data_IF_467590365630
#
_entry.id   IF_467590365630
#
_cell.length_a   1.000
_cell.length_b   1.000
_cell.length_c   1.000
_cell.angle_alpha   90.00
_cell.angle_beta   90.00
_cell.angle_gamma   90.00
#
_symmetry.space_group_name_H-M   'P 1'
#
loop_
_entity.id
_entity.type
_entity.pdbx_description
1 polymer ?
#
# COMPACT_ATOMS: atom_id res chain seq x y z
N UNK A 1 5.55 23.66 -3.89
CA UNK A 1 4.69 22.30 -4.10
C UNK A 1 3.16 22.75 -3.88
N UNK A 2 1.96 22.22 -4.35
CA UNK A 2 1.04 22.25 -4.28
C UNK A 2 0.15 21.17 -4.24
N UNK A 3 -0.69 20.58 -3.35
CA UNK A 3 -1.22 19.21 -3.18
C UNK A 3 -2.67 20.03 -3.69
N UNK A 4 -2.57 18.75 -4.60
CA UNK A 4 -4.21 18.92 -5.19
C UNK A 4 -5.22 17.83 -4.61
N UNK A 5 -5.04 17.14 -3.67
CA UNK A 5 -5.71 16.16 -2.67
C UNK A 5 -4.75 15.20 -1.59
N UNK A 6 -4.96 14.99 -0.72
CA UNK A 6 -4.95 14.46 0.20
C UNK A 6 -5.23 12.89 0.48
N UNK A 7 -4.46 12.07 1.34
CA UNK A 7 -4.95 10.49 1.35
C UNK A 7 -6.18 10.47 1.78
N UNK A 8 -6.74 10.88 2.84
CA UNK A 8 -8.33 11.37 3.31
C UNK A 8 -9.10 11.67 2.37
N UNK A 9 -8.82 12.22 1.41
CA UNK A 9 -9.82 13.11 -0.07
C UNK A 9 -10.63 12.28 -0.68
N UNK A 10 -10.18 10.79 -0.88
CA UNK A 10 -11.20 10.04 -1.81
C UNK A 10 -11.27 8.73 -1.36
N UNK A 11 -12.21 8.25 -1.01
CA UNK A 11 -12.89 6.69 -1.10
C UNK A 11 -13.33 5.99 -1.89
N UNK A 12 -13.26 6.74 -3.12
CA UNK A 12 -14.15 6.09 -4.51
C UNK A 12 -13.54 6.37 -5.53
N UNK A 13 -13.61 5.13 -6.57
CA UNK A 13 -12.41 5.73 -7.57
C UNK A 13 -13.27 6.88 -8.29
N UNK A 14 -14.22 6.69 -8.75
CA UNK A 14 -15.21 7.86 -9.58
C UNK A 14 -14.84 9.35 -8.81
N UNK A 15 -14.66 8.91 -7.30
CA UNK A 15 -14.20 10.77 -7.18
C UNK A 15 -12.97 11.06 -7.30
N UNK A 16 -11.95 9.81 -7.05
CA UNK A 16 -10.65 10.20 -7.37
C UNK A 16 -10.57 10.49 -8.55
N UNK A 17 -10.92 9.83 -9.89
CA UNK A 17 -10.70 9.98 -11.51
C UNK A 17 -11.33 11.80 -11.49
N UNK A 18 -12.57 12.28 -11.26
CA UNK A 18 -12.52 13.67 -10.95
C UNK A 18 -11.76 14.47 -10.57
N UNK A 19 -11.61 14.04 -9.45
CA UNK A 19 -10.41 15.28 -8.38
C UNK A 19 -8.81 15.23 -9.62
N UNK A 20 -8.75 14.09 -10.09
CA UNK A 20 -7.74 14.37 -11.47
C UNK A 20 -7.51 14.62 -12.65
N UNK A 21 -9.11 15.09 -13.25
CA UNK A 21 -9.27 15.53 -14.25
C UNK A 21 -9.08 16.93 -14.18
N UNK A 22 -9.51 17.41 -12.53
CA UNK A 22 -9.69 18.83 -12.41
C UNK A 22 -8.01 19.64 -12.24
N UNK A 23 -6.91 18.53 -12.52
CA UNK A 23 -5.54 18.98 -12.22
C UNK A 23 -5.20 19.88 -13.29
N UNK A 24 -4.57 21.49 -12.63
CA UNK A 24 -4.00 22.21 -13.53
C UNK A 24 -2.77 22.37 -13.65
N UNK A 25 -1.82 22.01 -14.42
CA UNK A 25 -0.09 21.94 -15.09
C UNK A 25 0.37 22.86 -14.04
N UNK A 26 1.01 23.04 -13.15
CA UNK A 26 2.10 23.71 -12.66
C UNK A 26 3.26 24.34 -14.01
N UNK A 27 3.36 25.36 -14.55
CA UNK A 27 4.38 26.05 -15.15
C UNK A 27 5.65 26.29 -14.25
N UNK A 28 6.34 25.54 -13.82
CA UNK A 28 7.49 25.74 -13.27
C UNK A 28 8.48 24.65 -12.48
N UNK A 29 10.15 24.93 -12.40
CA UNK A 29 10.94 24.37 -12.35
C UNK A 29 10.66 22.88 -11.61
N UNK A 30 11.53 21.39 -11.95
CA UNK A 30 11.95 20.50 -11.75
C UNK A 30 12.63 20.68 -10.09
N UNK A 31 12.03 20.96 -9.01
CA UNK A 31 11.89 21.21 -7.80
C UNK A 31 11.62 19.35 -7.11
N UNK A 32 12.38 18.75 -7.31
CA UNK A 32 12.06 17.32 -7.09
C UNK A 32 12.56 17.27 -5.42
N UNK A 33 13.61 17.31 -5.06
CA UNK A 33 13.88 17.44 -3.45
C UNK A 33 12.91 17.98 -2.31
N UNK A 34 12.31 19.54 -2.60
CA UNK A 34 11.50 20.02 -2.07
C UNK A 34 10.20 18.92 -2.10
N UNK A 35 9.92 18.61 -3.24
CA UNK A 35 8.90 17.81 -3.44
C UNK A 35 8.97 16.27 -2.20
N UNK A 36 10.09 15.66 -2.09
CA UNK A 36 10.62 14.84 -1.59
C UNK A 36 10.26 14.98 -0.21
N UNK A 37 10.88 15.95 -0.12
CA UNK A 37 10.63 16.86 1.51
C UNK A 37 9.43 17.30 2.20
N UNK A 38 8.43 17.67 1.23
CA UNK A 38 7.13 17.94 0.98
C UNK A 38 6.53 17.21 1.54
N UNK A 39 6.57 15.76 0.66
CA UNK A 39 5.68 14.74 1.21
C UNK A 39 6.09 13.69 2.39
N UNK A 40 7.55 14.05 2.96
CA UNK A 40 7.59 13.72 4.37
C UNK A 40 7.13 13.87 5.42
N UNK A 41 7.25 15.76 5.25
CA UNK A 41 6.73 16.39 6.54
C UNK A 41 5.42 16.62 6.45
N UNK A 42 4.80 16.50 5.10
CA UNK A 42 3.32 17.31 5.09
C UNK A 42 2.41 16.24 4.61
N UNK A 43 2.35 15.03 3.71
CA UNK A 43 1.66 14.60 3.40
C UNK A 43 1.18 12.79 3.84
N UNK A 44 2.47 12.58 4.34
CA UNK A 44 2.87 11.68 5.25
C UNK A 44 2.63 11.68 6.90
N UNK A 45 1.41 12.42 7.06
CA UNK A 45 0.83 12.78 8.44
C UNK A 45 -0.16 12.39 8.77
N UNK A 46 -0.66 11.96 9.90
CA UNK A 46 -2.53 11.29 10.21
C UNK A 46 -3.25 12.11 10.06
N UNK A 47 -3.13 13.63 10.01
CA UNK A 47 -3.71 15.05 9.96
C UNK A 47 -4.58 14.59 8.68
N UNK A 48 -3.71 14.57 7.49
CA UNK A 48 -3.95 14.12 5.89
C UNK A 48 -3.97 12.48 5.32
N UNK A 49 -4.28 11.66 6.74
CA UNK A 49 -4.55 10.56 5.83
C UNK A 49 -3.95 9.69 6.30
N UNK A 50 -2.73 9.92 6.76
CA UNK A 50 -1.37 8.85 6.94
C UNK A 50 -2.17 7.50 7.60
N UNK A 51 -1.33 6.26 7.54
CA UNK A 51 -1.85 5.12 8.65
C UNK A 51 -0.42 4.52 9.10
N UNK A 52 -0.42 4.74 10.10
CA UNK A 52 0.79 3.94 10.88
C UNK A 52 1.20 2.55 10.72
N UNK A 53 0.45 2.10 10.09
CA UNK A 53 0.48 0.63 10.14
C UNK A 53 0.49 0.18 8.66
N UNK A 54 0.65 0.79 7.91
CA UNK A 54 0.29 0.75 6.27
C UNK A 54 1.98 1.45 5.70
N UNK A 55 2.35 0.88 4.75
CA UNK A 55 3.88 1.51 4.20
C UNK A 55 3.50 2.56 3.17
N UNK A 56 4.29 3.37 3.35
CA UNK A 56 4.54 4.47 2.41
C UNK A 56 4.70 4.44 1.36
N UNK A 57 3.98 4.82 0.40
CA UNK A 57 4.83 4.55 -0.63
C UNK A 57 4.45 6.00 -1.98
N UNK A 58 5.87 6.49 -2.60
CA UNK A 58 5.83 7.57 -3.31
C UNK A 58 6.44 7.10 -4.48
N UNK A 59 5.44 7.76 -5.71
CA UNK A 59 5.55 7.48 -7.21
C UNK A 59 5.84 8.87 -7.96
N UNK A 60 7.02 8.85 -7.83
CA UNK A 60 7.77 10.28 -8.53
C UNK A 60 7.29 9.87 -10.05
N UNK A 61 7.06 11.20 -10.93
CA UNK A 61 6.99 10.85 -12.56
C UNK A 61 7.42 12.05 -12.53
N UNK A 62 8.74 12.35 -13.74
CA UNK A 62 9.89 13.59 -14.69
C UNK A 62 9.95 12.89 -15.52
N UNK A 63 9.70 13.83 -16.24
CA UNK A 63 10.75 14.08 -17.85
C UNK A 63 11.98 14.44 -17.89
N UNK A 64 12.38 14.94 -17.05
CA UNK A 64 13.90 15.69 -17.14
C UNK A 64 14.60 15.74 -15.75
N UNK A 65 15.83 16.46 -15.66
CA UNK A 65 16.76 16.48 -14.15
C UNK A 65 16.52 17.05 -13.03
N UNK A 66 16.29 16.67 -11.91
CA UNK A 66 16.16 17.75 -10.80
C UNK A 66 16.92 18.72 -10.82
N UNK A 67 16.35 19.93 -10.56
CA UNK A 67 16.85 21.38 -10.12
C UNK A 67 17.56 21.50 -8.84
N UNK A 68 17.27 20.55 -8.05
CA UNK A 68 17.62 20.83 -6.49
C UNK A 68 18.58 19.21 -6.18
N UNK A 69 18.83 19.07 -5.03
CA UNK A 69 19.68 18.02 -4.09
C UNK A 69 18.64 17.13 -3.89
N UNK A 70 18.68 15.90 -4.54
CA UNK A 70 17.30 14.73 -4.85
C UNK A 70 18.18 13.74 -3.42
N UNK A 71 19.19 13.35 -3.67
CA UNK A 71 19.49 12.14 -3.31
C UNK A 71 19.77 12.45 -1.75
N UNK A 72 20.30 12.97 -1.27
CA UNK A 72 20.23 13.35 -0.08
C UNK A 72 19.06 13.34 0.64
N UNK A 73 17.99 13.94 0.06
CA UNK A 73 16.85 13.74 1.04
C UNK A 73 16.02 12.54 0.31
N UNK A 74 16.09 11.48 -0.95
CA UNK A 74 15.96 10.51 -0.84
C UNK A 74 16.19 9.59 -0.43
N UNK A 75 17.79 9.53 0.57
CA UNK A 75 18.11 8.61 1.27
C UNK A 75 17.52 8.74 2.80
N UNK A 76 16.92 10.27 3.37
CA UNK A 76 15.70 10.38 4.34
C UNK A 76 14.74 9.88 4.18
N UNK A 77 14.17 9.96 2.98
CA UNK A 77 12.85 9.37 3.32
C UNK A 77 12.73 7.88 3.00
N UNK A 78 13.76 7.24 2.76
CA UNK A 78 13.95 5.62 2.87
C UNK A 78 14.36 5.45 3.98
N UNK A 79 15.01 6.39 4.82
CA UNK A 79 15.64 5.77 5.81
C UNK A 79 14.11 6.18 7.35
N UNK A 80 13.36 6.48 6.63
CA UNK A 80 11.56 6.81 7.69
C UNK A 80 10.73 5.65 6.92
N UNK A 81 11.38 4.71 6.06
CA UNK A 81 10.48 3.64 5.52
C UNK A 81 9.59 4.59 4.62
N UNK A 82 9.78 4.91 3.61
CA UNK A 82 9.35 5.38 2.82
C UNK A 82 9.18 4.64 1.08
N UNK A 83 9.00 3.95 0.83
CA UNK A 83 9.50 3.29 -0.58
C UNK A 83 9.05 4.58 -1.64
N UNK A 84 10.10 4.60 -2.57
CA UNK A 84 10.24 5.22 -3.83
C UNK A 84 10.62 4.87 -4.65
N UNK A 85 9.32 5.10 -5.88
CA UNK A 85 9.23 4.42 -7.38
C UNK A 85 9.66 5.96 -8.21
N UNK A 86 10.58 5.47 -9.14
CA UNK A 86 10.85 6.59 -10.36
C UNK A 86 10.26 6.30 -11.29
N UNK A 87 9.65 6.76 -12.29
CA UNK A 87 8.76 6.73 -13.57
C UNK A 87 9.76 7.99 -14.30
N UNK A 88 10.55 7.53 -15.35
CA UNK A 88 10.89 8.60 -15.98
C UNK A 88 10.37 8.38 -17.79
N UNK A 89 9.86 9.58 -17.75
CA UNK A 89 9.69 9.91 -19.23
C UNK A 89 10.07 10.07 -20.20
N UNK A 90 10.22 9.40 -21.06
CA UNK A 90 11.50 10.14 -22.35
C UNK A 90 13.04 10.31 -22.19
N UNK A 91 13.46 11.71 -22.34
CA UNK A 91 14.76 12.07 -21.93
C UNK A 91 14.87 12.35 -20.53
N UNK A 92 14.18 11.23 -19.55
CA UNK A 92 14.77 11.42 -18.10
C UNK A 92 15.68 10.77 -17.78
N UNK A 93 16.56 11.45 -16.74
CA UNK A 93 17.92 10.91 -16.79
C UNK A 93 17.86 9.62 -16.14
N UNK A 94 18.26 8.78 -16.16
CA UNK A 94 18.34 7.12 -15.09
C UNK A 94 19.10 7.46 -14.01
N UNK A 95 20.56 8.41 -14.29
CA UNK A 95 21.45 8.31 -12.84
C UNK A 95 20.74 9.41 -11.65
N UNK A 96 20.05 10.39 -12.26
CA UNK A 96 18.98 11.19 -11.31
C UNK A 96 17.74 10.07 -10.91
N UNK A 97 17.02 8.86 -11.64
CA UNK A 97 16.22 8.08 -11.03
C UNK A 97 16.80 7.52 -9.95
N UNK A 98 17.95 6.51 -10.27
CA UNK A 98 18.13 5.89 -9.82
C UNK A 98 19.00 6.59 -8.37
N UNK A 99 19.22 8.16 -8.17
CA UNK A 99 19.28 8.60 -6.86
C UNK A 99 18.25 8.68 -6.27
N UNK A 100 16.98 8.63 -6.35
CA UNK A 100 16.02 9.27 -6.13
C UNK A 100 15.09 7.88 -5.47
N UNK A 101 15.21 6.39 -6.70
CA UNK A 101 14.23 5.93 -6.35
C UNK A 101 14.81 4.59 -5.33
N UNK A 102 13.81 4.11 -4.72
CA UNK A 102 14.46 2.76 -3.48
C UNK A 102 15.08 1.50 -4.33
N UNK A 103 16.01 0.84 -3.91
CA UNK A 103 16.53 -0.33 -4.26
C UNK A 103 15.63 -1.33 -3.78
N UNK A 104 15.58 -2.96 -4.48
CA UNK A 104 15.89 -2.21 -5.68
C UNK A 104 15.71 -1.75 -7.13
N UNK A 105 16.66 -1.43 -7.68
CA UNK A 105 16.36 -0.39 -9.08
C UNK A 105 15.62 -0.86 -9.86
N UNK A 106 15.97 -2.46 -10.02
CA UNK A 106 15.06 -2.97 -11.02
C UNK A 106 13.70 -3.23 -10.55
N UNK A 107 13.33 -3.12 -10.10
CA UNK A 107 11.82 -2.67 -9.26
C UNK A 107 11.15 -1.64 -9.38
N UNK A 108 12.28 -0.28 -8.92
CA UNK A 108 11.64 1.10 -8.64
C UNK A 108 12.19 2.05 -9.26
N UNK A 109 12.82 1.77 -10.56
CA UNK A 109 12.96 2.38 -11.62
C UNK A 109 12.93 2.09 -13.09
N UNK A 110 12.00 3.12 -13.47
CA UNK A 110 11.04 2.60 -14.62
C UNK A 110 11.13 3.94 -15.63
N UNK A 111 11.80 3.35 -16.82
CA UNK A 111 11.70 4.31 -18.19
C UNK A 111 10.78 4.21 -19.49
N UNK A 112 10.00 4.89 -19.68
CA UNK A 112 9.00 5.37 -20.65
C UNK A 112 9.12 5.90 -21.60
N UNK A 113 9.34 5.29 -23.20
CA UNK A 113 9.60 5.84 -24.19
C UNK A 113 8.45 7.67 -24.45
N UNK A 114 7.24 7.14 -23.99
CA UNK A 114 6.32 8.21 -24.14
C UNK A 114 5.08 7.94 -22.91
N UNK A 115 4.40 9.27 -22.95
CA UNK A 115 3.42 9.33 -21.88
C UNK A 115 2.39 8.01 -22.36
N UNK A 116 2.06 7.70 -23.49
CA UNK A 116 1.21 6.54 -23.64
C UNK A 116 1.59 5.05 -23.00
N UNK A 117 2.57 4.80 -23.03
CA UNK A 117 3.12 3.92 -22.09
C UNK A 117 3.15 3.71 -20.88
N UNK A 118 2.74 4.49 -20.06
CA UNK A 118 2.74 4.98 -18.57
C UNK A 118 1.47 4.18 -18.23
N UNK A 119 0.54 3.45 -19.12
CA UNK A 119 -0.53 2.59 -18.59
C UNK A 119 0.12 1.34 -18.51
N UNK A 120 1.73 0.80 -18.73
CA UNK A 120 2.27 -0.32 -18.54
C UNK A 120 2.93 -0.56 -17.28
N UNK A 121 3.68 0.53 -16.73
CA UNK A 121 4.10 1.10 -15.77
C UNK A 121 2.92 0.85 -14.88
N UNK A 122 1.84 1.55 -15.17
CA UNK A 122 0.62 1.06 -14.35
C UNK A 122 0.29 -0.43 -13.58
N UNK A 123 0.40 -1.27 -15.20
CA UNK A 123 0.23 -2.70 -14.67
C UNK A 123 1.39 -3.41 -13.96
N UNK A 124 2.57 -2.98 -14.25
CA UNK A 124 3.59 -3.64 -13.47
C UNK A 124 3.65 -3.27 -12.01
N UNK A 125 3.44 -1.84 -11.70
CA UNK A 125 3.26 -1.32 -10.33
C UNK A 125 2.29 -1.92 -9.69
N UNK A 126 1.44 -2.47 -10.65
CA UNK A 126 0.10 -2.43 -9.71
C UNK A 126 0.63 -4.38 -9.25
N UNK A 127 1.14 -4.95 -10.09
CA UNK A 127 1.52 -6.13 -9.93
C UNK A 127 2.15 -6.28 -8.68
N UNK A 128 3.43 -5.63 -8.45
CA UNK A 128 3.88 -5.48 -7.30
C UNK A 128 3.90 -4.95 -6.00
N UNK A 129 2.68 -3.56 -6.15
CA UNK A 129 2.06 -3.56 -4.81
C UNK A 129 1.28 -4.65 -4.77
N UNK A 130 0.31 -5.13 -5.88
CA UNK A 130 -0.74 -6.22 -5.31
C UNK A 130 -0.24 -7.99 -5.17
N UNK A 131 1.24 -8.06 -6.19
CA UNK A 131 1.58 -9.36 -6.20
C UNK A 131 2.71 -9.46 -4.64
N UNK A 132 2.73 -8.60 -4.20
CA UNK A 132 3.58 -9.08 -2.77
C UNK A 132 2.38 -9.61 -1.69
N UNK A 133 3.18 -11.15 -1.52
CA UNK A 133 2.63 -12.19 -0.57
C UNK A 133 2.68 -11.65 0.97
N UNK A 134 2.11 -10.80 1.44
CA UNK A 134 2.44 -10.58 2.63
C UNK A 134 2.17 -11.20 3.57
N UNK A 135 1.66 -12.43 3.34
CA UNK A 135 1.86 -13.80 4.34
C UNK A 135 3.13 -14.54 4.25
N UNK A 136 3.78 -13.85 3.19
CA UNK A 136 4.91 -14.85 3.29
C UNK A 136 6.62 -13.64 3.36
N UNK A 137 6.23 -12.51 2.82
CA UNK A 137 7.31 -11.29 3.15
C UNK A 137 7.08 -10.51 4.70
N UNK A 138 6.17 -10.96 5.07
CA UNK A 138 5.59 -10.06 6.99
C UNK A 138 5.82 -11.10 7.71
N UNK A 139 5.74 -10.92 9.32
CA UNK A 139 5.43 -11.54 10.25
C UNK A 139 3.66 -11.10 10.43
N UNK A 140 2.95 -11.15 9.48
CA UNK A 140 1.31 -11.21 9.41
C UNK A 140 1.07 -11.43 10.66
N UNK A 141 1.10 -12.08 11.58
CA UNK A 141 0.43 -12.22 12.78
C UNK A 141 -0.63 -12.78 13.26
N UNK A 142 -1.51 -13.62 11.85
CA UNK A 142 -2.35 -14.43 11.97
C UNK A 142 -2.61 -15.77 12.53
N UNK A 143 -3.22 -15.87 13.48
CA UNK A 143 -3.37 -18.02 14.43
C UNK A 143 -3.17 -18.87 12.97
N UNK A 144 -4.07 -18.78 12.31
CA UNK A 144 -4.79 -19.91 11.64
C UNK A 144 -4.52 -19.55 10.30
N UNK A 145 -5.18 -18.68 9.47
CA UNK A 145 -4.43 -19.00 7.86
C UNK A 145 -4.71 -17.37 7.99
N UNK A 146 -3.65 -17.04 7.04
CA UNK A 146 -3.32 -15.38 6.36
C UNK A 146 -3.62 -15.76 4.83
N UNK A 147 -4.54 -14.86 4.22
CA UNK A 147 -5.13 -14.61 2.90
C UNK A 147 -4.26 -13.13 2.34
N UNK A 148 -3.17 -13.49 1.74
CA UNK A 148 -2.75 -11.83 0.87
C UNK A 148 -3.78 -11.95 -0.45
N UNK A 149 -4.00 -10.37 -0.28
CA UNK A 149 -4.67 -9.47 -1.01
C UNK A 149 -4.04 -8.79 -1.65
N UNK A 150 -3.92 -8.00 -2.81
CA UNK A 150 -3.14 -6.46 -3.53
C UNK A 150 -2.80 -5.57 -2.25
N UNK A 151 -1.95 -5.59 -2.21
CA UNK A 151 -1.57 -4.32 -0.94
C UNK A 151 -1.72 -4.50 0.27
N UNK A 152 -2.38 -5.49 0.25
CA UNK A 152 -3.17 -5.71 2.19
C UNK A 152 -2.86 -7.64 2.64
N UNK A 153 -3.26 -8.04 3.49
CA UNK A 153 -3.34 -9.39 4.03
C UNK A 153 -4.61 -9.40 5.51
N UNK A 154 -5.41 -10.13 5.06
CA UNK A 154 -6.63 -10.30 6.55
C UNK A 154 -6.14 -12.24 6.74
N UNK A 155 -6.13 -12.26 8.13
CA UNK A 155 -6.21 -13.59 8.65
C UNK A 155 -7.83 -13.81 8.53
N UNK A 156 -7.54 -15.27 8.25
CA UNK A 156 -8.92 -16.23 8.25
C UNK A 156 -8.84 -17.49 9.69
N UNK A 157 -10.10 -17.82 9.90
CA UNK A 157 -10.36 -18.88 10.30
C UNK A 157 -10.21 -20.17 9.79
N UNK A 158 -10.19 -21.65 10.46
CA UNK A 158 -10.79 -22.86 10.42
C UNK A 158 -11.89 -22.60 9.87
N UNK A 159 -12.77 -23.88 9.31
CA UNK A 159 -14.28 -24.24 9.34
C UNK A 159 -14.36 -24.28 10.90
N UNK A 160 -15.25 -24.04 11.29
CA UNK A 160 -15.58 -24.29 13.43
C UNK A 160 -15.40 -23.24 14.10
N UNK A 161 -14.10 -21.90 13.42
CA UNK A 161 -14.01 -21.10 14.10
C UNK A 161 -14.39 -19.72 13.96
N UNK A 162 -14.39 -18.42 14.63
CA UNK A 162 -14.95 -17.15 14.28
C UNK A 162 -13.45 -16.39 14.80
N UNK A 163 -13.39 -15.28 13.74
CA UNK A 163 -12.25 -14.41 14.09
C UNK A 163 -12.80 -13.51 14.87
N UNK A 164 -11.72 -12.76 15.74
CA UNK A 164 -11.59 -12.32 17.01
C UNK A 164 -11.92 -10.60 16.78
N UNK A 165 -11.93 -10.03 17.20
CA UNK A 165 -12.12 -8.19 17.35
C UNK A 165 -10.64 -7.86 16.90
N UNK A 166 -9.74 -8.78 17.10
CA UNK A 166 -8.20 -8.15 17.02
C UNK A 166 -7.98 -8.31 15.74
N UNK A 167 -8.87 -9.30 14.60
CA UNK A 167 -8.65 -9.37 13.23
C UNK A 167 -7.16 -10.24 13.13
N UNK A 168 -7.10 -11.31 14.10
CA UNK A 168 -5.89 -11.79 14.00
C UNK A 168 -5.96 -13.34 14.80
N UNK A 169 -6.59 -13.34 15.44
CA UNK A 169 -6.56 -14.54 16.74
C UNK A 169 -8.15 -15.23 15.91
N UNK A 170 -8.40 -16.40 16.46
CA UNK A 170 -9.79 -17.10 16.28
C UNK A 170 -10.54 -17.92 17.40
N UNK A 171 -11.68 -17.61 17.57
CA UNK A 171 -12.13 -18.29 18.85
C UNK A 171 -13.09 -19.83 18.03
N UNK A 172 -12.78 -20.61 18.86
CA UNK A 172 -13.62 -21.93 18.47
C UNK A 172 -15.47 -21.62 18.94
N UNK A 173 -15.73 -21.76 17.47
CA UNK A 173 -17.81 -21.58 17.59
C UNK A 173 -17.99 -22.82 18.96
N UNK A 174 -18.60 -22.60 19.81
CA UNK A 174 -19.18 -23.35 20.39
C UNK A 174 -21.12 -23.24 20.39
N UNK A 175 -21.59 -24.37 19.66
CA UNK A 175 -22.93 -24.33 19.37
C UNK A 175 -23.50 -24.77 20.35
N UNK A 176 -22.85 -25.68 21.49
CA UNK A 176 -23.57 -25.80 22.84
C UNK A 176 -23.59 -24.79 23.74
N UNK A 177 -23.49 -23.74 23.66
CA UNK A 177 -23.11 -22.90 24.37
C UNK A 177 -23.70 -21.59 23.83
N UNK A 178 -23.92 -21.75 22.53
CA UNK A 178 -25.00 -20.87 21.70
C UNK A 178 -26.82 -21.11 22.04
N UNK A 179 -26.70 -22.71 22.37
CA UNK A 179 -27.94 -23.47 22.11
C UNK A 179 -28.45 -23.70 20.60
N UNK A 180 -27.47 -23.99 19.79
CA UNK A 180 -28.07 -24.33 18.46
C UNK A 180 -27.09 -25.72 18.43
N UNK A 181 -27.96 -26.92 18.86
CA UNK A 181 -27.26 -28.13 18.99
C UNK A 181 -29.05 -28.72 19.47
N UNK A 182 -29.07 -29.97 18.99
CA UNK A 182 -30.33 -30.90 19.45
C UNK A 182 -30.07 -31.94 20.05
N UNK A 183 -29.47 -31.42 21.20
CA UNK A 183 -28.97 -32.77 22.33
C UNK A 183 -30.26 -33.10 23.14
N UNK A 184 -30.18 -34.08 23.74
CA UNK A 184 -31.69 -34.15 24.90
C UNK A 184 -31.03 -34.22 25.69
N UNK A 185 -29.77 -34.88 26.02
CA UNK A 185 -28.60 -34.88 27.53
C UNK A 185 -27.67 -34.06 27.40
N UNK A 186 -26.42 -34.93 27.43
CA UNK A 186 -24.78 -34.27 27.15
C UNK A 186 -24.80 -33.49 25.84
N UNK A 187 -24.50 -32.59 25.51
CA UNK A 187 -23.75 -31.52 24.47
C UNK A 187 -22.42 -31.90 24.51
N UNK A 188 -21.53 -32.37 24.04
CA UNK A 188 -20.06 -32.59 23.85
C UNK A 188 -19.80 -31.42 22.55
N UNK A 189 -19.26 -30.13 23.07
CA UNK A 189 -18.33 -29.33 22.08
C UNK A 189 -17.18 -30.02 21.55
N UNK A 190 -17.26 -29.37 20.30
CA UNK A 190 -16.12 -29.50 19.20
C UNK A 190 -15.88 -28.01 18.04
N UNK A 191 -15.48 -27.34 17.67
CA UNK A 191 -14.91 -26.30 17.27
C UNK A 191 -15.94 -26.31 15.87
N UNK A 192 -17.04 -26.00 16.11
CA UNK A 192 -18.26 -25.22 14.80
C UNK A 192 -19.12 -26.86 15.00
N UNK A 193 -18.67 -27.57 15.68
CA UNK A 193 -19.71 -28.83 15.94
C UNK A 193 -19.91 -29.21 16.97
N UNK A 194 -21.03 -30.35 17.43
CA UNK A 194 -21.48 -31.04 18.56
C UNK A 194 -21.18 -32.72 18.36
N UNK A 195 -21.51 -33.13 19.26
CA UNK A 195 -21.85 -34.52 19.75
C UNK A 195 -22.83 -34.73 20.96
N UNK A 196 -23.84 -35.62 20.37
CA UNK A 196 -24.67 -36.31 21.58
C UNK A 196 -24.04 -37.98 21.53
#
# INVERSE_FOLDING_TARGET
>A
VRTEFSLKAHAKLDTMVKGINEIIPLAQGTMTGLAIKFVMDTAFVAEEGDRPKVPNVVVIVTDGRPQDRVAEVAIEAREKGIEIFAVGVARADMASLRAMASPPFEDHVFLVESFDLIHQFGLQFQDKLCGVDLCVESKHGCEQICESSPGSFHCLCLPGYSLNEDGKTCAAIDLCAEGKHDCEQICNASPGAFTC
#
